data_IF_105375515651
#
_entry.id   IF_105375515651
#
_cell.length_a   1.000
_cell.length_b   1.000
_cell.length_c   1.000
_cell.angle_alpha   90.00
_cell.angle_beta   90.00
_cell.angle_gamma   90.00
#
_symmetry.space_group_name_H-M   'P 1'
#
loop_
_entity.id
_entity.type
_entity.pdbx_description
1 polymer ?
#
# COMPACT_ATOMS: atom_id res chain seq x y z
N UNK A 1 43.93 -30.28 20.95
CA UNK A 1 43.73 -28.78 20.68
C UNK A 1 44.03 -28.69 22.30
N UNK A 2 45.46 -27.59 22.08
CA UNK A 2 45.75 -26.70 23.14
C UNK A 2 44.73 -26.17 23.96
N UNK A 3 44.95 -26.30 25.28
CA UNK A 3 44.37 -25.21 26.35
C UNK A 3 44.45 -24.02 25.94
N UNK A 4 45.09 -23.01 25.00
CA UNK A 4 44.83 -22.14 24.75
C UNK A 4 44.36 -21.51 23.04
N UNK A 5 44.42 -22.72 22.76
CA UNK A 5 43.22 -22.11 20.94
C UNK A 5 42.13 -22.45 21.32
N UNK A 6 41.66 -23.05 22.34
CA UNK A 6 40.41 -23.58 22.75
C UNK A 6 39.54 -22.28 23.27
N UNK A 7 40.51 -21.75 24.51
CA UNK A 7 40.33 -20.17 24.99
C UNK A 7 40.33 -19.31 24.38
N UNK A 8 40.92 -19.00 23.03
CA UNK A 8 40.65 -17.81 22.50
C UNK A 8 39.64 -18.37 21.24
N UNK A 9 39.59 -19.12 20.85
CA UNK A 9 38.57 -19.62 19.73
C UNK A 9 37.19 -19.40 20.48
N UNK A 10 36.71 -20.09 21.49
CA UNK A 10 36.00 -19.69 22.72
C UNK A 10 35.51 -18.50 22.58
N UNK A 11 36.24 -17.52 22.89
CA UNK A 11 36.14 -15.91 23.31
C UNK A 11 35.95 -14.88 21.55
N UNK A 12 36.41 -15.68 20.62
CA UNK A 12 36.34 -15.23 19.19
C UNK A 12 34.99 -15.04 18.55
N UNK A 13 33.80 -16.89 19.00
CA UNK A 13 32.83 -16.76 19.01
C UNK A 13 31.89 -16.03 19.76
N UNK A 14 31.81 -15.86 21.14
CA UNK A 14 31.09 -15.32 22.28
C UNK A 14 31.15 -13.36 21.61
N UNK A 15 32.52 -12.63 21.18
CA UNK A 15 32.55 -11.72 20.84
C UNK A 15 31.74 -11.24 19.21
N UNK A 16 32.08 -12.68 18.63
CA UNK A 16 30.98 -12.72 16.95
C UNK A 16 29.48 -12.56 17.11
N UNK A 17 28.69 -12.98 18.28
CA UNK A 17 27.71 -13.10 18.22
C UNK A 17 26.98 -11.68 19.15
N UNK A 18 27.91 -11.47 20.42
CA UNK A 18 27.63 -10.33 20.62
C UNK A 18 27.50 -8.74 19.81
N UNK A 19 28.30 -8.79 18.98
CA UNK A 19 28.40 -7.96 17.38
C UNK A 19 27.34 -7.98 16.01
N UNK A 20 27.05 -9.55 16.26
CA UNK A 20 26.07 -9.68 15.31
C UNK A 20 24.75 -9.18 16.30
N UNK A 21 24.22 -9.45 17.41
CA UNK A 21 23.24 -9.17 18.02
C UNK A 21 22.78 -7.62 17.92
N UNK A 22 24.13 -6.75 18.67
CA UNK A 22 24.04 -5.13 18.57
C UNK A 22 23.16 -4.89 16.95
N UNK A 23 24.11 -5.75 15.83
CA UNK A 23 23.98 -5.12 14.52
C UNK A 23 22.07 -5.26 14.52
N UNK A 24 21.84 -6.30 14.78
CA UNK A 24 20.85 -6.82 14.14
C UNK A 24 19.45 -6.00 15.23
N UNK A 25 19.94 -5.85 16.96
CA UNK A 25 18.60 -4.63 16.90
C UNK A 25 18.92 -3.35 16.67
N UNK A 26 19.76 -2.96 16.38
CA UNK A 26 20.06 -1.59 15.47
C UNK A 26 19.59 -1.77 14.26
N UNK A 27 19.25 -2.34 13.22
CA UNK A 27 18.75 -2.97 12.30
C UNK A 27 17.28 -2.69 12.20
N UNK A 28 16.65 -3.35 13.25
CA UNK A 28 15.59 -3.82 13.27
C UNK A 28 14.63 -1.93 14.01
N UNK A 29 15.39 -1.13 14.81
CA UNK A 29 15.12 0.02 15.16
C UNK A 29 14.96 0.37 14.03
N UNK A 30 15.12 1.10 12.89
CA UNK A 30 15.64 1.61 11.53
C UNK A 30 14.49 1.17 10.70
N UNK A 31 14.02 0.30 10.82
CA UNK A 31 12.98 -0.25 10.36
C UNK A 31 11.30 -0.53 10.73
N UNK A 32 11.45 0.71 11.90
CA UNK A 32 10.21 1.32 12.17
C UNK A 32 10.19 2.61 11.81
N UNK A 33 11.33 3.62 11.96
CA UNK A 33 11.54 4.55 11.38
C UNK A 33 11.09 5.16 10.01
N UNK A 34 10.63 3.87 8.91
CA UNK A 34 10.71 4.05 7.46
C UNK A 34 8.94 5.06 7.26
N UNK A 35 9.61 6.12 7.29
CA UNK A 35 8.47 7.21 6.92
C UNK A 35 7.61 6.65 5.49
N UNK A 36 6.29 6.91 5.83
CA UNK A 36 5.41 6.67 5.05
C UNK A 36 5.68 7.26 3.69
N UNK A 37 5.98 7.00 2.22
CA UNK A 37 6.11 7.18 0.91
C UNK A 37 4.66 7.04 -0.06
N UNK A 38 4.43 7.90 -0.40
CA UNK A 38 5.10 9.49 -0.85
C UNK A 38 4.43 10.30 0.48
N UNK A 39 5.27 11.85 0.55
CA UNK A 39 5.10 12.53 1.98
C UNK A 39 3.83 13.15 1.35
N UNK A 40 3.47 13.29 0.56
CA UNK A 40 2.39 14.45 0.00
C UNK A 40 0.76 13.48 0.17
N UNK A 41 -0.30 13.48 0.57
CA UNK A 41 -1.62 13.09 0.29
C UNK A 41 -1.50 13.02 -0.20
N UNK A 42 -2.40 11.77 -1.05
CA UNK A 42 -3.02 10.90 -2.01
C UNK A 42 -4.00 12.17 -3.09
N UNK A 43 -3.71 11.86 -4.54
CA UNK A 43 -4.47 12.09 -5.40
C UNK A 43 -5.80 12.18 -4.47
N UNK A 44 -6.70 13.06 -4.95
CA UNK A 44 -8.43 12.60 -4.41
C UNK A 44 -8.79 11.48 -5.59
N UNK A 45 -8.37 11.40 -6.80
CA UNK A 45 -8.77 10.35 -7.88
C UNK A 45 -7.79 10.05 -8.38
N UNK A 46 -7.83 8.37 -9.06
CA UNK A 46 -6.82 7.72 -9.66
C UNK A 46 -6.45 8.60 -10.56
N UNK A 47 -5.21 8.04 -11.52
CA UNK A 47 -4.41 8.64 -12.05
C UNK A 47 -5.19 9.05 -13.83
N UNK A 48 -5.12 10.05 -14.31
CA UNK A 48 -6.41 10.64 -15.62
C UNK A 48 -8.11 10.35 -15.17
N UNK A 49 -8.40 10.53 -13.94
CA UNK A 49 -9.79 10.24 -13.54
C UNK A 49 -10.33 11.59 -13.22
N UNK A 50 -11.68 12.11 -13.96
CA UNK A 50 -12.01 13.79 -13.23
C UNK A 50 -13.27 13.89 -12.16
N UNK A 51 -12.74 14.80 -11.72
CA UNK A 51 -13.10 14.86 -9.98
C UNK A 51 -14.83 15.55 -10.55
N UNK A 52 -15.71 15.32 -10.31
CA UNK A 52 -17.35 15.99 -10.56
C UNK A 52 -17.28 17.14 -9.31
N UNK A 53 -18.48 17.74 -9.90
CA UNK A 53 -18.85 18.52 -8.62
C UNK A 53 -19.19 18.45 -7.12
N UNK A 54 -19.79 17.27 -7.24
CA UNK A 54 -20.01 16.51 -5.67
C UNK A 54 -18.37 16.02 -5.14
N UNK A 55 -17.43 16.44 -5.48
CA UNK A 55 -16.28 15.26 -4.82
C UNK A 55 -16.04 13.91 -5.31
N UNK A 56 -16.94 13.54 -6.32
CA UNK A 56 -17.02 12.26 -6.47
C UNK A 56 -15.40 12.00 -7.71
N UNK A 57 -15.41 10.56 -7.78
CA UNK A 57 -14.24 10.29 -9.15
C UNK A 57 -15.27 9.80 -10.46
N UNK A 58 -14.98 10.27 -11.34
CA UNK A 58 -15.77 9.67 -12.64
C UNK A 58 -14.97 8.69 -13.13
N UNK A 59 -15.39 7.69 -13.40
CA UNK A 59 -15.14 6.31 -14.08
C UNK A 59 -15.41 6.49 -15.62
N UNK A 60 -13.79 6.40 -15.95
CA UNK A 60 -13.51 7.02 -17.56
C UNK A 60 -14.05 6.09 -18.39
N UNK A 61 -14.37 6.64 -19.43
CA UNK A 61 -14.58 5.77 -20.63
C UNK A 61 -13.55 4.44 -20.83
N UNK A 62 -14.10 3.19 -21.11
CA UNK A 62 -13.48 1.80 -21.42
C UNK A 62 -11.79 2.02 -22.38
N UNK A 63 -12.40 2.89 -22.70
CA UNK A 63 -11.37 3.32 -24.34
C UNK A 63 -10.03 4.32 -23.28
N UNK A 64 -10.75 4.51 -22.28
CA UNK A 64 -9.67 5.74 -21.71
C UNK A 64 -8.46 5.42 -20.69
N UNK A 65 -7.55 5.91 -20.99
CA UNK A 65 -6.43 5.53 -19.92
C UNK A 65 -6.92 5.27 -18.41
N UNK A 66 -5.87 4.30 -17.76
CA UNK A 66 -5.95 3.87 -16.24
C UNK A 66 -7.32 3.50 -16.34
N UNK A 67 -8.15 2.56 -16.92
CA UNK A 67 -9.32 2.33 -16.85
C UNK A 67 -8.83 0.53 -15.89
N UNK A 68 -8.31 0.02 -16.18
CA UNK A 68 -7.83 -1.25 -15.51
C UNK A 68 -8.67 -2.71 -15.82
N UNK A 69 -9.11 -3.32 -15.11
CA UNK A 69 -9.95 -4.05 -15.11
C UNK A 69 -11.81 -4.07 -14.14
N UNK A 70 -11.81 -2.98 -14.42
CA UNK A 70 -13.15 -2.46 -14.03
C UNK A 70 -14.27 -2.79 -15.07
N UNK A 71 -13.90 -3.04 -16.58
CA UNK A 71 -14.85 -3.17 -17.62
C UNK A 71 -14.35 -4.74 -18.09
N UNK A 72 -15.58 -5.45 -18.41
CA UNK A 72 -16.31 -6.85 -18.46
C UNK A 72 -16.23 -7.21 -19.73
N UNK A 73 -16.85 -7.97 -20.50
CA UNK A 73 -16.88 -8.51 -21.85
C UNK A 73 -17.65 -7.67 -22.85
N UNK A 74 -18.55 -6.90 -22.21
CA UNK A 74 -19.78 -6.23 -22.86
C UNK A 74 -19.23 -4.48 -22.78
N UNK A 75 -18.04 -4.51 -22.15
CA UNK A 75 -18.03 -2.56 -21.64
C UNK A 75 -18.90 -2.56 -20.90
N UNK A 76 -19.39 -2.82 -19.81
CA UNK A 76 -20.28 -2.68 -18.87
C UNK A 76 -19.17 -2.99 -17.20
N UNK A 77 -19.60 -1.83 -16.60
CA UNK A 77 -18.42 -1.57 -15.08
C UNK A 77 -19.31 -3.46 -14.29
N UNK A 78 -17.83 -3.58 -14.06
CA UNK A 78 -18.40 -4.82 -13.39
C UNK A 78 -17.80 -4.54 -11.75
N UNK A 79 -17.98 -3.04 -11.53
CA UNK A 79 -17.64 -2.93 -9.74
C UNK A 79 -19.09 -2.53 -9.31
N UNK A 80 -19.26 -3.04 -8.35
CA UNK A 80 -20.31 -3.02 -7.47
C UNK A 80 -20.27 -1.92 -6.05
N UNK A 81 -21.33 -1.93 -5.15
CA UNK A 81 -21.43 -1.21 -4.28
C UNK A 81 -20.66 -2.67 -2.96
N UNK A 82 -20.62 -3.79 -3.43
CA UNK A 82 -20.13 -4.62 -2.47
C UNK A 82 -18.96 -4.83 -2.31
N UNK A 83 -17.99 -4.65 -3.84
CA UNK A 83 -16.75 -4.76 -4.68
C UNK A 83 -15.93 -3.43 -4.33
N UNK A 84 -16.58 -2.11 -4.09
CA UNK A 84 -15.99 -0.84 -4.03
C UNK A 84 -17.29 0.30 -3.65
N UNK A 85 -16.27 0.17 -2.10
CA UNK A 85 -17.36 1.56 -1.32
C UNK A 85 -17.17 2.37 -2.42
N UNK A 86 -18.82 3.19 -1.85
CA UNK A 86 -18.99 4.69 -2.52
C UNK A 86 -19.21 4.72 -4.03
N UNK A 87 -19.23 3.35 -4.78
CA UNK A 87 -19.70 3.44 -5.74
C UNK A 87 -21.20 3.72 -6.12
N UNK A 88 -21.57 4.75 -6.78
CA UNK A 88 -22.86 5.46 -7.28
C UNK A 88 -22.76 5.61 -8.74
N UNK A 89 -23.08 4.63 -9.93
CA UNK A 89 -23.15 4.11 -11.18
C UNK A 89 -22.82 5.06 -12.37
N UNK A 90 -21.37 4.95 -12.41
CA UNK A 90 -20.50 6.33 -12.97
C UNK A 90 -19.88 7.14 -12.60
N UNK A 91 -19.79 6.71 -10.74
CA UNK A 91 -18.66 7.60 -9.84
C UNK A 91 -18.19 6.94 -8.83
N UNK A 92 -17.03 6.79 -8.14
CA UNK A 92 -16.92 6.67 -6.98
C UNK A 92 -16.69 7.86 -5.88
N UNK A 93 -17.16 7.67 -4.75
CA UNK A 93 -16.55 8.40 -3.92
C UNK A 93 -15.76 8.04 -2.89
N UNK A 94 -14.26 7.97 -2.91
CA UNK A 94 -13.51 7.69 -1.71
C UNK A 94 -13.52 7.98 -1.09
N UNK A 95 -13.79 8.91 -0.92
CA UNK A 95 -14.06 9.86 0.86
C UNK A 95 -15.29 8.66 1.97
N UNK A 96 -16.29 7.94 1.45
CA UNK A 96 -16.91 7.90 1.75
C UNK A 96 -16.68 6.55 2.92
N UNK A 97 -16.95 6.68 4.57
CA UNK A 97 -16.79 5.89 5.33
C UNK A 97 -16.56 4.38 5.19
N UNK A 98 -16.83 3.82 4.22
CA UNK A 98 -16.85 2.25 3.59
C UNK A 98 -15.45 1.92 3.77
N UNK A 99 -14.75 3.15 2.97
CA UNK A 99 -12.75 2.96 2.97
C UNK A 99 -12.55 2.91 4.53
N UNK A 100 -12.83 3.34 5.71
CA UNK A 100 -12.20 3.17 6.72
C UNK A 100 -13.12 2.51 7.81
N UNK A 101 -13.90 1.43 7.02
CA UNK A 101 -14.48 0.43 7.68
C UNK A 101 -13.62 -0.95 8.20
N UNK A 102 -13.17 -1.26 9.34
CA UNK A 102 -12.63 -2.42 9.88
C UNK A 102 -11.35 -2.56 10.71
N UNK A 103 -11.13 -0.63 10.76
CA UNK A 103 -10.36 -0.24 11.43
C UNK A 103 -8.90 -0.62 11.19
N UNK A 104 -8.47 -0.44 9.79
CA UNK A 104 -8.07 -0.51 8.85
C UNK A 104 -7.55 0.71 8.07
N UNK A 105 -6.22 1.33 8.06
CA UNK A 105 -6.12 2.51 7.10
C UNK A 105 -7.10 2.66 5.67
N UNK A 106 -7.34 3.96 5.51
CA UNK A 106 -8.63 3.90 4.83
C UNK A 106 -7.57 3.99 3.05
N UNK A 107 -6.09 4.50 3.13
CA UNK A 107 -5.31 4.36 2.01
C UNK A 107 -4.87 3.08 1.94
N UNK A 108 -4.95 2.10 2.63
CA UNK A 108 -4.25 0.58 2.56
C UNK A 108 -5.75 -0.57 1.59
N UNK A 109 -7.15 0.02 2.00
CA UNK A 109 -7.97 -0.56 1.44
C UNK A 109 -8.29 0.23 0.08
N UNK A 110 -8.42 1.75 -0.02
CA UNK A 110 -7.78 2.34 -1.40
C UNK A 110 -6.99 1.47 -2.20
N UNK A 111 -5.49 1.05 -2.05
CA UNK A 111 -4.37 0.59 -2.79
C UNK A 111 -4.60 -0.69 -2.82
N UNK A 112 -4.95 -1.84 -2.17
CA UNK A 112 -6.04 -3.10 -2.23
C UNK A 112 -6.62 -2.74 -3.45
N UNK A 113 -7.95 -2.09 -3.50
CA UNK A 113 -8.82 -2.01 -4.19
C UNK A 113 -7.88 -1.78 -5.82
N UNK A 114 -7.36 -0.62 -5.59
CA UNK A 114 -6.74 -0.39 -6.95
C UNK A 114 -5.61 -1.21 -7.83
N UNK A 115 -5.18 -1.99 -6.46
CA UNK A 115 -3.87 -3.28 -7.45
C UNK A 115 -4.93 -4.24 -7.56
N UNK A 116 -6.50 -4.71 -7.43
CA UNK A 116 -7.40 -5.65 -7.92
C UNK A 116 -7.92 -5.15 -9.16
N UNK A 117 -7.85 -3.94 -9.39
CA UNK A 117 -8.35 -3.35 -10.36
C UNK A 117 -7.23 -2.70 -11.30
N UNK A 118 -6.30 -3.29 -11.37
CA UNK A 118 -4.79 -2.81 -12.23
C UNK A 118 -5.01 -1.56 -12.79
N UNK A 119 -5.41 -0.91 -11.44
CA UNK A 119 -5.62 0.73 -11.60
C UNK A 119 -4.23 1.65 -10.76
N UNK A 120 -3.64 2.44 -11.63
CA UNK A 120 -2.74 3.13 -11.10
C UNK A 120 -2.83 4.76 -10.11
N UNK A 121 -2.65 4.72 -9.03
CA UNK A 121 -3.08 5.55 -8.42
C UNK A 121 -2.09 6.06 -7.90
N UNK A 122 -1.73 7.35 -8.12
CA UNK A 122 -0.73 8.58 -7.40
C UNK A 122 -1.37 8.87 -6.08
N UNK A 123 0.36 8.34 -5.00
CA UNK A 123 -0.11 8.17 -3.65
C UNK A 123 -0.87 7.06 -2.55
N UNK A 124 -1.62 6.16 -3.38
CA UNK A 124 -1.97 5.20 -2.58
C UNK A 124 -1.92 3.76 -3.51
N UNK A 125 -1.30 3.57 -4.50
CA UNK A 125 -0.72 2.46 -5.13
C UNK A 125 0.88 1.88 -4.83
N UNK A 126 1.65 3.41 -4.98
CA UNK A 126 2.79 3.17 -4.01
C UNK A 126 3.06 3.53 -2.61
N UNK A 127 1.85 3.86 -2.23
CA UNK A 127 1.80 4.11 -0.43
C UNK A 127 2.82 2.87 0.35
N UNK A 128 3.37 3.20 1.07
CA UNK A 128 4.40 1.87 1.88
C UNK A 128 4.22 1.79 3.09
N UNK A 129 3.22 3.02 3.75
CA UNK A 129 2.25 2.22 5.20
C UNK A 129 1.10 1.46 5.41
N UNK A 130 1.22 0.51 4.49
CA UNK A 130 0.26 -0.36 4.71
C UNK A 130 0.94 -1.38 5.19
N UNK A 131 1.13 -1.95 6.49
CA UNK A 131 1.71 -3.08 7.25
C UNK A 131 1.03 -3.63 7.85
#
# INVERSE_FOLDING_TARGET
MDLFYVIVLSFFIVFLIIVLSYYGIVLQKRIKDIKDYPPQPPSACPDYWELNANGQCVIPASTSKNTGSIYGTNNTITLNTNSTYGFNNGSIDFNSNGWTTGGTNAICNKKKWANTNNIVWDGVTNYNGCQ
#
